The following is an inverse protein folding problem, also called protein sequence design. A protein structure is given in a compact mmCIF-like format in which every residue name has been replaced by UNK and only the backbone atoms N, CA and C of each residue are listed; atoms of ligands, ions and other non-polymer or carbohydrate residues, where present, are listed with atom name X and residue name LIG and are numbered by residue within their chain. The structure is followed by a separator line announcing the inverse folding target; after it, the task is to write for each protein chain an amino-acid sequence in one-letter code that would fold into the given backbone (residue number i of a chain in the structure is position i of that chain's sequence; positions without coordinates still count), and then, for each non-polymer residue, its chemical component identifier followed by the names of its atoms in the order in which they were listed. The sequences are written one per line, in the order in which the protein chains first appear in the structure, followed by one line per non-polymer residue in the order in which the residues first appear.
data_IF_384755041055
#
_entry.id   IF_384755041055
#
_cell.length_a   1.000
_cell.length_b   1.000
_cell.length_c   1.000
_cell.angle_alpha   90.00
_cell.angle_beta   90.00
_cell.angle_gamma   90.00
#
_symmetry.space_group_name_H-M   'P 1'
#
loop_
_entity.id
_entity.type
_entity.pdbx_description
1 polymer ?
#
# COMPACT_ATOMS: atom_id res chain seq x y z
N UNK A 1 18.19 14.49 6.93
CA UNK A 1 17.49 13.80 6.01
C UNK A 1 15.93 14.00 6.94
N UNK A 2 15.23 13.96 6.57
CA UNK A 2 13.91 14.59 6.24
C UNK A 2 13.61 13.15 6.83
N UNK A 3 12.92 12.56 8.43
CA UNK A 3 12.48 11.09 8.19
C UNK A 3 11.03 11.19 7.52
N UNK A 4 11.28 10.45 6.31
CA UNK A 4 9.61 9.81 6.12
C UNK A 4 8.72 9.35 7.03
N UNK A 5 7.70 10.14 7.13
CA UNK A 5 6.80 9.36 8.67
C UNK A 5 6.13 8.33 7.87
N UNK A 6 6.25 7.30 8.92
CA UNK A 6 5.67 5.90 8.20
C UNK A 6 3.68 6.17 8.11
N UNK A 7 3.30 5.33 7.56
CA UNK A 7 2.05 5.72 7.69
C UNK A 7 1.06 5.18 9.12
N UNK A 8 -0.01 5.61 9.64
CA UNK A 8 -0.21 4.71 10.74
C UNK A 8 -0.72 3.45 10.79
N UNK A 9 -0.81 2.42 12.03
CA UNK A 9 -0.38 1.00 11.59
C UNK A 9 -2.06 0.95 11.34
N UNK A 10 -3.16 1.99 12.05
CA UNK A 10 -4.71 1.80 11.75
C UNK A 10 -5.67 2.50 10.88
N UNK A 11 -4.66 2.92 9.74
CA UNK A 11 -5.29 2.70 8.25
C UNK A 11 -6.12 2.20 7.47
N UNK A 12 -6.84 2.00 6.71
CA UNK A 12 -7.92 1.36 6.39
C UNK A 12 -6.99 1.33 5.15
N UNK A 13 -6.83 0.01 4.05
CA UNK A 13 -6.05 0.02 2.73
C UNK A 13 -6.56 0.09 1.64
N UNK A 14 -7.88 0.87 1.93
CA UNK A 14 -8.76 1.55 0.68
C UNK A 14 -8.21 2.63 0.84
N UNK A 15 -7.95 3.32 2.42
CA UNK A 15 -7.69 4.96 2.60
C UNK A 15 -6.51 4.94 2.13
N UNK A 16 -5.30 3.98 2.66
CA UNK A 16 -3.40 3.90 2.66
C UNK A 16 -3.68 4.51 0.63
N UNK A 17 -4.65 3.50 -0.08
CA UNK A 17 -4.08 3.46 -1.89
C UNK A 17 -4.61 4.85 -1.94
N UNK A 18 -5.54 5.97 -1.61
CA UNK A 18 -6.17 6.66 -1.46
C UNK A 18 -4.75 7.64 -1.70
N UNK A 19 -4.45 7.90 0.14
CA UNK A 19 -3.28 8.37 0.27
C UNK A 19 -2.00 8.44 -0.62
N UNK A 20 -1.51 7.32 -1.22
CA UNK A 20 -0.60 7.09 -2.02
C UNK A 20 -1.11 7.07 -3.35
N UNK A 21 -2.30 7.56 -3.51
CA UNK A 21 -2.23 7.74 -5.06
C UNK A 21 -2.36 6.72 -5.99
N UNK A 22 -2.62 5.36 -5.27
CA UNK A 22 -2.85 4.47 -6.01
C UNK A 22 -3.96 3.87 -6.34
N UNK A 23 -4.34 3.20 -7.36
CA UNK A 23 -5.57 2.96 -7.42
C UNK A 23 -6.07 1.51 -6.49
N UNK A 24 -7.73 1.61 -6.43
CA UNK A 24 -7.99 0.45 -5.14
C UNK A 24 -7.79 -0.91 -5.88
N UNK A 25 -7.48 -1.65 -5.22
CA UNK A 25 -7.12 -3.24 -5.02
C UNK A 25 -6.07 -3.28 -5.59
N UNK A 26 -4.85 -2.07 -5.61
CA UNK A 26 -3.00 -2.23 -6.05
C UNK A 26 -2.48 -2.95 -4.52
N UNK A 27 -2.72 -2.79 -3.12
CA UNK A 27 -2.19 -3.75 -1.86
C UNK A 27 -3.23 -4.72 -2.18
N UNK A 28 -1.65 -5.79 -2.19
CA UNK A 28 -2.55 -7.06 -2.63
C UNK A 28 -2.32 -8.10 -1.41
N UNK A 29 -2.73 -9.33 -1.24
CA UNK A 29 -2.00 -10.33 -0.02
C UNK A 29 -1.11 -10.73 -0.51
N UNK A 30 -0.03 -11.67 -0.10
CA UNK A 30 1.05 -12.32 -0.84
C UNK A 30 0.36 -13.20 -1.97
N UNK A 31 -0.57 -14.19 -1.42
CA UNK A 31 -0.84 -15.09 -2.42
C UNK A 31 -1.44 -14.57 -3.64
N UNK A 32 -1.27 -13.02 -3.95
CA UNK A 32 -2.05 -12.14 -5.32
C UNK A 32 -3.59 -12.19 -4.86
N UNK A 33 -3.92 -12.45 -3.79
CA UNK A 33 -6.02 -12.42 -3.71
C UNK A 33 -5.84 -10.55 -3.22
N UNK A 34 -7.26 -10.13 -3.46
CA UNK A 34 -7.33 -8.92 -3.21
C UNK A 34 -7.14 -8.43 -1.47
N UNK A 35 -6.62 -7.61 -1.03
CA UNK A 35 -6.60 -7.07 0.09
C UNK A 35 -7.52 -6.30 0.69
N UNK A 36 -8.67 -6.83 1.31
CA UNK A 36 -10.13 -6.05 1.74
C UNK A 36 -9.78 -4.85 1.97
N UNK A 37 -10.53 -3.72 1.39
CA UNK A 37 -10.20 -2.03 1.81
C UNK A 37 -10.37 -2.04 3.13
N UNK A 38 -11.20 -2.36 3.75
CA UNK A 38 -11.66 -2.39 5.57
C UNK A 38 -10.74 -2.75 5.72
N UNK A 39 -9.54 -3.70 5.56
CA UNK A 39 -9.03 -4.38 6.58
C UNK A 39 -7.83 -2.99 6.94
N UNK A 40 -7.48 -3.19 8.36
CA UNK A 40 -6.52 -2.54 8.64
C UNK A 40 -4.57 -3.19 8.43
N UNK A 41 -3.47 -1.97 7.71
CA UNK A 41 -2.70 -1.99 7.78
C UNK A 41 -1.60 -2.46 8.47
N UNK A 42 -2.11 -2.52 10.04
CA UNK A 42 -0.99 -3.02 10.93
C UNK A 42 -1.69 -4.75 10.95
N UNK A 43 -3.00 -4.53 11.08
CA UNK A 43 -3.40 -6.13 10.62
C UNK A 43 -2.40 -7.06 9.61
N UNK A 44 -2.69 -6.39 8.56
CA UNK A 44 -1.73 -7.19 7.17
C UNK A 44 -0.47 -6.97 7.77
N UNK A 45 0.34 -6.34 8.28
CA UNK A 45 1.61 -6.19 8.35
C UNK A 45 2.12 -7.20 9.33
N UNK A 46 1.19 -7.55 10.54
CA UNK A 46 0.74 -8.77 11.52
C UNK A 46 1.03 -10.05 10.76
N UNK A 47 0.11 -10.17 9.55
CA UNK A 47 -0.26 -11.42 9.33
C UNK A 47 0.83 -11.72 8.21
N UNK A 48 1.46 -11.38 7.20
CA UNK A 48 2.09 -11.28 6.43
C UNK A 48 3.77 -10.58 6.57
N UNK A 49 4.00 -9.71 7.65
CA UNK A 49 5.26 -9.24 7.92
C UNK A 49 5.65 -7.74 7.24
N UNK A 50 5.33 -7.05 8.07
CA UNK A 50 5.86 -5.44 7.35
C UNK A 50 6.61 -4.85 6.15
N UNK A 51 7.71 -5.83 6.04
CA UNK A 51 8.82 -5.67 4.87
C UNK A 51 7.88 -5.99 3.40
N UNK A 52 6.93 -7.13 3.24
CA UNK A 52 6.10 -6.95 2.48
C UNK A 52 5.42 -6.34 1.71
N UNK A 53 4.19 -5.98 2.71
CA UNK A 53 3.69 -4.64 2.73
C UNK A 53 4.21 -3.11 2.19
N UNK A 54 5.42 -2.74 2.74
CA UNK A 54 6.51 -2.28 2.54
C UNK A 54 6.40 -1.93 0.84
N UNK A 55 7.11 -3.27 0.33
CA UNK A 55 8.03 -3.82 -0.77
C UNK A 55 6.73 -3.05 -1.86
N UNK A 56 5.08 -3.94 -1.20
CA UNK A 56 4.18 -3.87 -2.41
C UNK A 56 3.74 -2.10 -2.41
N UNK A 57 4.03 -1.61 -1.40
CA UNK A 57 3.65 0.34 -1.63
C UNK A 57 4.88 0.97 -2.41
N UNK A 58 5.92 0.40 -2.17
CA UNK A 58 7.07 0.99 -3.04
C UNK A 58 7.25 0.82 -4.25
N UNK A 59 6.96 -0.44 -4.60
CA UNK A 59 7.19 -1.32 -5.66
C UNK A 59 6.36 -0.84 -7.13
N UNK A 60 5.16 -0.19 -6.59
CA UNK A 60 3.69 0.07 -7.03
C UNK A 60 3.61 1.69 -7.44
N UNK A 61 4.23 2.33 -6.34
CA UNK A 61 4.36 4.02 -6.71
C UNK A 61 5.44 4.38 -7.86
N UNK A 62 6.03 3.61 -7.70
CA UNK A 62 6.45 3.84 -9.13
C UNK A 62 6.73 3.42 -10.92
N UNK A 63 5.45 2.44 -10.14
CA UNK A 63 4.83 2.11 -11.91
C UNK A 63 3.55 3.69 -12.06
N UNK A 64 3.23 4.48 -11.61
CA UNK A 64 2.11 4.93 -11.25
C UNK A 64 2.35 6.68 -12.45
N UNK A 65 4.16 6.70 -12.39
CA UNK A 65 4.98 7.93 -12.93
C UNK A 65 4.86 7.81 -14.22
N UNK A 66 4.61 6.60 -14.85
CA UNK A 66 5.24 6.44 -16.00
C UNK A 66 3.13 6.44 -16.94
N UNK A 67 3.26 7.27 -17.53
CA UNK A 67 1.92 7.34 -18.61
C UNK A 67 0.61 8.36 -18.01
N UNK A 68 0.21 8.92 -18.82
CA UNK A 68 0.60 9.51 -20.27
C UNK A 68 0.00 10.74 -20.20
N UNK A 69 1.07 11.67 -20.58
CA UNK A 69 1.00 13.24 -21.40
C UNK A 69 0.20 13.04 -22.71
N UNK A 70 -0.62 13.61 -22.32
CA UNK A 70 -1.28 13.79 -23.64
C UNK A 70 -1.60 15.78 -23.89
#
# INVERSE_FOLDING_TARGET
MSKTRKDRSDIQIGNLEKKHQLQPGVIRNPDQSDARSDKELGRLQREFGAQITDEMLESKTKQTKTGNKT
#
